data_IF_724322133664
#
_entry.id   IF_724322133664
#
_cell.length_a   1.000
_cell.length_b   1.000
_cell.length_c   1.000
_cell.angle_alpha   90.00
_cell.angle_beta   90.00
_cell.angle_gamma   90.00
#
_symmetry.space_group_name_H-M   'P 1'
#
loop_
_entity.id
_entity.type
_entity.pdbx_description
1 polymer ?
#
# COMPACT_ATOMS: atom_id res chain seq x y z
N UNK A 1 7.75 12.59 7.28
CA UNK A 1 7.62 11.34 7.33
C UNK A 1 8.83 11.03 6.33
N UNK A 2 9.44 9.81 6.84
CA UNK A 2 10.54 8.94 6.12
C UNK A 2 10.10 7.37 5.90
N UNK A 3 10.13 6.63 5.10
CA UNK A 3 9.77 5.04 4.92
C UNK A 3 11.24 4.68 4.33
N UNK A 4 12.09 3.49 5.00
CA UNK A 4 12.55 3.09 4.31
C UNK A 4 11.89 1.55 2.71
N UNK A 5 12.30 1.79 1.94
CA UNK A 5 11.92 0.58 0.40
C UNK A 5 12.98 -0.08 0.87
N UNK A 6 12.42 -1.54 0.63
CA UNK A 6 13.33 -2.54 0.95
C UNK A 6 12.78 -3.62 0.15
N UNK A 7 14.13 -4.75 -0.31
CA UNK A 7 13.62 -6.21 -0.33
C UNK A 7 14.50 -6.79 0.32
N UNK A 8 14.52 -8.25 -0.16
CA UNK A 8 15.03 -9.13 0.73
C UNK A 8 16.60 -8.79 1.16
N UNK A 9 17.55 -8.19 0.54
CA UNK A 9 18.61 -7.85 0.50
C UNK A 9 18.73 -6.36 1.22
N UNK A 10 17.77 -6.10 2.18
CA UNK A 10 17.95 -4.55 2.61
C UNK A 10 17.14 -3.30 1.85
N UNK A 11 17.70 -2.34 2.48
CA UNK A 11 17.38 -1.01 1.83
C UNK A 11 17.59 -0.45 0.46
N UNK A 12 16.91 -0.26 -0.74
CA UNK A 12 17.22 0.12 -1.62
C UNK A 12 16.97 1.45 -2.50
N UNK A 13 15.69 2.23 -1.33
CA UNK A 13 15.69 3.42 -1.65
C UNK A 13 14.58 3.73 -0.31
N UNK A 14 14.32 5.24 0.06
CA UNK A 14 14.07 6.00 0.91
C UNK A 14 12.72 6.39 0.30
N UNK A 15 11.37 6.64 1.03
CA UNK A 15 10.16 7.07 0.53
C UNK A 15 9.95 8.59 1.77
N UNK A 16 10.03 9.73 1.04
CA UNK A 16 9.96 10.99 2.24
C UNK A 16 8.30 11.66 1.76
N UNK A 17 7.73 11.81 2.41
CA UNK A 17 6.29 12.81 2.71
C UNK A 17 7.21 13.81 3.70
N UNK A 18 6.69 14.88 3.25
CA UNK A 18 7.33 16.31 3.43
C UNK A 18 5.92 16.73 4.09
N UNK A 19 5.77 17.32 5.25
CA UNK A 19 4.53 17.72 6.25
C UNK A 19 4.53 18.95 6.49
N UNK A 20 3.77 19.65 6.43
CA UNK A 20 3.59 20.95 7.32
C UNK A 20 3.28 20.40 8.89
N UNK A 21 4.41 21.00 9.79
CA UNK A 21 4.09 20.72 10.86
C UNK A 21 2.66 21.43 11.58
N UNK A 22 2.54 22.87 11.43
CA UNK A 22 1.40 23.34 12.07
C UNK A 22 -0.37 22.63 11.59
N UNK A 23 -0.27 22.24 10.37
CA UNK A 23 -1.59 21.92 9.82
C UNK A 23 -1.63 19.92 10.30
N UNK A 24 -0.21 19.38 10.23
CA UNK A 24 -0.17 18.17 9.78
C UNK A 24 -0.69 17.09 8.82
N UNK A 25 -0.46 18.25 7.91
CA UNK A 25 -0.51 17.76 6.21
C UNK A 25 0.34 17.61 5.55
N UNK A 26 0.51 17.59 4.40
CA UNK A 26 1.26 17.21 3.13
C UNK A 26 1.36 18.78 3.37
N UNK A 27 3.02 18.92 3.16
CA UNK A 27 3.68 20.02 3.27
C UNK A 27 3.20 21.03 1.41
N UNK A 28 2.86 22.57 1.63
CA UNK A 28 2.05 23.02 0.30
C UNK A 28 3.03 23.44 -0.58
N UNK A 29 3.69 22.34 -1.54
CA UNK A 29 4.05 22.49 -2.40
C UNK A 29 3.86 21.33 -3.68
N UNK A 30 4.61 21.32 -4.73
CA UNK A 30 4.33 20.26 -5.82
C UNK A 30 4.90 18.97 -5.52
N UNK A 31 4.29 18.00 -5.21
CA UNK A 31 4.86 16.21 -5.33
C UNK A 31 5.62 16.64 -3.78
N UNK A 32 4.46 16.96 -2.91
CA UNK A 32 5.06 16.98 -1.83
C UNK A 32 5.66 15.07 -1.22
N UNK A 33 5.15 14.07 -2.10
CA UNK A 33 5.72 12.53 -1.37
C UNK A 33 6.99 12.42 -2.59
N UNK A 34 8.14 11.79 -2.35
CA UNK A 34 9.14 11.60 -3.10
C UNK A 34 10.34 10.96 -2.68
N UNK A 35 10.38 9.77 -3.57
CA UNK A 35 11.56 9.00 -3.52
C UNK A 35 12.95 9.35 -3.34
N UNK A 36 13.58 8.89 -3.10
CA UNK A 36 15.35 8.93 -3.24
C UNK A 36 16.03 7.62 -3.64
N UNK A 37 16.05 7.73 -4.95
CA UNK A 37 16.96 6.09 -5.08
C UNK A 37 15.92 5.41 -6.09
N UNK A 38 15.84 4.49 -6.92
CA UNK A 38 15.07 3.58 -7.82
C UNK A 38 14.15 2.86 -7.16
N UNK A 39 12.91 2.96 -7.08
CA UNK A 39 12.02 1.55 -6.13
C UNK A 39 12.33 0.52 -6.98
N UNK A 40 12.43 -0.20 -7.51
CA UNK A 40 12.52 -1.19 -8.44
C UNK A 40 11.33 -2.35 -7.83
N UNK A 41 11.75 -3.45 -7.60
CA UNK A 41 10.67 -4.45 -7.01
C UNK A 41 10.70 -4.30 -5.14
N UNK A 42 11.22 -3.16 -4.64
CA UNK A 42 10.82 -2.85 -3.15
C UNK A 42 9.63 -2.62 -2.98
N UNK A 43 8.73 -2.21 -1.89
CA UNK A 43 7.78 -1.71 -0.92
C UNK A 43 8.35 -0.98 0.60
N UNK A 44 7.59 -0.06 0.94
CA UNK A 44 7.96 0.13 2.54
C UNK A 44 7.19 -1.13 2.92
N UNK A 45 8.01 -2.23 3.52
CA UNK A 45 7.41 -3.53 4.42
C UNK A 45 6.45 -3.33 6.12
N UNK A 46 5.59 -2.64 6.00
CA UNK A 46 5.47 -2.54 7.05
C UNK A 46 5.11 -3.62 8.08
N UNK A 47 5.27 -4.63 8.27
CA UNK A 47 4.79 -6.00 8.80
C UNK A 47 5.27 -7.33 7.96
N UNK A 48 6.41 -8.12 8.13
CA UNK A 48 6.37 -8.90 7.72
C UNK A 48 4.78 -10.21 7.46
N UNK A 49 4.85 -10.71 6.07
CA UNK A 49 3.65 -11.92 5.82
C UNK A 49 3.03 -12.38 7.33
N UNK A 50 2.28 -12.57 7.34
CA UNK A 50 1.77 -13.68 8.72
C UNK A 50 0.67 -14.79 7.89
N UNK A 51 0.87 -16.00 8.55
CA UNK A 51 -0.06 -17.21 8.07
C UNK A 51 -0.12 -17.28 6.99
N UNK A 52 0.67 -16.58 5.94
CA UNK A 52 0.78 -16.84 4.39
C UNK A 52 -0.06 -15.92 3.68
N UNK A 53 -0.63 -14.80 4.82
CA UNK A 53 -1.34 -13.52 3.85
C UNK A 53 -0.51 -12.59 4.08
N UNK A 54 -0.69 -11.06 2.89
CA UNK A 54 -0.04 -10.22 2.94
C UNK A 54 -0.82 -9.51 2.12
N UNK A 55 -0.53 -8.06 2.79
CA UNK A 55 -1.71 -7.33 1.63
C UNK A 55 -0.95 -6.05 0.70
N UNK A 56 -1.03 -5.50 -0.12
CA UNK A 56 -0.79 -4.03 -0.71
C UNK A 56 -1.31 -3.33 -0.90
N UNK A 57 -0.69 -1.79 -0.63
CA UNK A 57 -2.26 -0.97 -0.82
C UNK A 57 -0.48 0.09 -1.43
N UNK A 58 -1.71 1.61 -1.80
CA UNK A 58 -0.79 2.15 -2.67
C UNK A 58 0.07 3.25 -2.04
N UNK A 59 -0.80 3.47 -0.92
CA UNK A 59 -0.14 4.39 -0.08
C UNK A 59 0.73 3.90 1.35
N UNK A 60 1.09 4.32 2.43
CA UNK A 60 1.83 3.77 3.79
C UNK A 60 0.88 4.09 4.68
N UNK A 61 -0.24 5.20 4.59
CA UNK A 61 -1.62 5.31 5.30
C UNK A 61 -2.55 4.04 5.25
N UNK A 62 -2.57 4.10 3.84
CA UNK A 62 -3.49 3.40 3.05
C UNK A 62 -3.07 1.59 3.89
N UNK A 63 -2.32 1.44 3.74
CA UNK A 63 -1.56 -0.02 4.22
C UNK A 63 -1.74 -0.21 5.17
N UNK A 64 -1.27 1.09 6.17
CA UNK A 64 -1.54 1.02 7.87
C UNK A 64 -3.02 0.89 7.88
N UNK A 65 -3.88 1.34 7.63
CA UNK A 65 -5.03 1.54 7.99
C UNK A 65 -5.84 0.22 7.37
N UNK A 66 -5.57 -0.58 5.92
CA UNK A 66 -5.93 -1.47 6.21
C UNK A 66 -5.45 -3.03 6.84
N UNK A 67 -4.20 -2.62 7.20
CA UNK A 67 -3.74 -3.66 8.26
C UNK A 67 -4.46 -3.31 9.55
N UNK A 68 -4.89 -2.37 10.62
CA UNK A 68 -6.01 -2.14 11.12
C UNK A 68 -7.50 -2.70 11.03
N UNK A 69 -7.91 -2.62 10.09
CA UNK A 69 -9.31 -2.79 9.56
C UNK A 69 -9.52 -4.48 9.13
N UNK A 70 -8.61 -4.92 8.90
CA UNK A 70 -8.75 -6.55 8.36
C UNK A 70 -7.64 -7.64 8.88
N UNK A 71 -6.75 -7.14 9.82
CA UNK A 71 -5.99 -7.44 10.67
C UNK A 71 -4.82 -8.48 9.38
N UNK A 72 -4.74 -7.93 8.33
CA UNK A 72 -4.09 -8.50 7.39
C UNK A 72 -2.37 -7.90 7.57
N UNK A 73 -1.14 -8.18 7.74
CA UNK A 73 -0.33 -7.47 7.22
C UNK A 73 -0.21 -6.72 6.27
N UNK A 74 0.29 -5.40 6.35
CA UNK A 74 0.63 -4.66 4.72
C UNK A 74 1.46 -4.09 4.32
N UNK A 75 2.09 -4.19 2.66
CA UNK A 75 3.26 -3.42 2.59
C UNK A 75 2.42 -2.18 1.52
N UNK A 76 3.11 -1.06 1.68
CA UNK A 76 2.81 -0.07 0.72
C UNK A 76 3.42 0.00 -1.18
N UNK A 77 3.10 0.27 -1.77
CA UNK A 77 3.62 0.05 -3.02
C UNK A 77 4.11 1.33 -3.78
N UNK A 78 3.89 2.20 -3.02
CA UNK A 78 4.07 3.58 -3.53
C UNK A 78 3.77 4.32 -4.67
N UNK A 79 2.70 4.00 -5.21
CA UNK A 79 1.95 3.43 -6.35
C UNK A 79 1.35 3.26 -7.19
N UNK A 80 -0.12 3.24 -7.81
CA UNK A 80 -0.80 2.46 -8.23
C UNK A 80 -0.40 1.80 -8.96
N UNK A 81 0.69 1.87 -10.07
CA UNK A 81 1.36 1.69 -10.95
C UNK A 81 2.64 0.36 -10.71
N UNK A 82 2.60 0.87 -9.25
CA UNK A 82 4.30 -0.42 -8.76
C UNK A 82 3.41 -1.65 -8.02
N UNK A 83 1.84 -1.80 -8.44
CA UNK A 83 0.89 -3.45 -7.89
C UNK A 83 1.40 -4.25 -8.71
N UNK A 84 2.48 -4.32 -9.63
CA UNK A 84 2.84 -5.28 -10.28
C UNK A 84 4.10 -5.91 -10.24
N UNK A 85 4.88 -4.77 -9.72
CA UNK A 85 6.82 -4.18 -9.57
C UNK A 85 7.01 -5.34 -8.26
N UNK A 86 6.40 -5.60 -7.05
CA UNK A 86 6.57 -5.74 -5.36
C UNK A 86 7.12 -6.67 -5.37
N UNK A 87 8.21 -7.65 -5.01
CA UNK A 87 8.71 -8.43 -5.25
C UNK A 87 7.91 -9.21 -3.50
N UNK A 88 6.78 -10.60 -3.87
CA UNK A 88 5.97 -11.28 -3.17
C UNK A 88 6.86 -12.53 -2.85
N UNK A 89 6.90 -12.58 -1.49
CA UNK A 89 7.78 -13.97 -1.10
C UNK A 89 6.77 -14.93 -1.44
N UNK A 90 7.49 -16.00 -1.51
CA UNK A 90 6.76 -17.43 -1.92
C UNK A 90 6.01 -18.15 -1.23
N UNK A 91 5.85 -17.93 0.38
CA UNK A 91 5.27 -17.91 1.24
C UNK A 91 4.10 -17.36 1.16
N UNK A 92 3.70 -16.59 0.38
CA UNK A 92 2.22 -15.78 0.40
C UNK A 92 1.81 -16.53 -0.78
N UNK A 93 0.48 -17.40 0.25
CA UNK A 93 -0.70 -18.01 -0.76
C UNK A 93 -1.75 -16.92 -0.78
N UNK A 94 -2.30 -15.82 0.01
CA UNK A 94 -3.25 -14.81 -0.23
C UNK A 94 -2.78 -13.87 -0.20
N UNK A 95 -3.01 -13.30 -1.24
CA UNK A 95 -2.36 -11.85 -1.17
C UNK A 95 -3.79 -10.73 -1.18
N UNK A 96 -3.88 -9.77 -0.49
CA UNK A 96 -4.64 -8.99 -0.21
C UNK A 96 -4.71 -7.56 -1.40
N UNK A 97 -5.42 -6.88 -2.11
CA UNK A 97 -5.07 -6.02 -2.79
C UNK A 97 -5.88 -4.81 -2.53
N UNK A 98 -5.36 -3.68 -1.43
CA UNK A 98 -6.29 -2.79 -0.92
C UNK A 98 -5.83 -1.53 -1.82
N UNK A 99 -6.64 -1.47 -2.71
CA UNK A 99 -6.99 -0.76 -4.00
C UNK A 99 -7.36 0.55 -3.61
N UNK A 100 -7.84 1.68 -4.00
CA UNK A 100 -8.06 3.13 -4.16
C UNK A 100 -9.25 2.73 -4.60
N UNK A 101 -10.82 3.32 -4.33
CA UNK A 101 -11.90 3.40 -5.37
C UNK A 101 -11.73 4.24 -6.17
N UNK A 102 -11.17 4.33 -7.48
CA UNK A 102 -10.56 5.03 -8.73
C UNK A 102 -10.32 4.08 -9.84
N UNK A 103 -10.26 5.16 -11.03
CA UNK A 103 -9.50 4.03 -12.20
C UNK A 103 -8.03 4.07 -11.91
N UNK A 104 -7.41 4.29 -10.81
CA UNK A 104 -5.83 4.04 -11.04
C UNK A 104 -6.17 2.80 -9.82
N UNK A 105 -7.15 2.68 -9.19
CA UNK A 105 -6.95 1.01 -8.55
C UNK A 105 -7.38 -0.11 -9.24
N UNK A 106 -8.17 -0.05 -10.33
CA UNK A 106 -8.45 -0.83 -11.08
C UNK A 106 -7.44 -1.47 -11.57
N UNK A 107 -6.43 -0.27 -12.77
CA UNK A 107 -5.24 -0.54 -13.62
C UNK A 107 -4.26 -1.01 -11.95
N UNK A 108 -4.61 -0.75 -10.88
CA UNK A 108 -3.55 -1.49 -9.87
C UNK A 108 -3.73 -3.42 -9.56
N UNK A 109 -5.19 -3.33 -9.44
CA UNK A 109 -5.42 -4.77 -9.65
C UNK A 109 -5.27 -5.49 -10.73
N UNK A 110 -5.47 -5.07 -11.89
CA UNK A 110 -5.01 -5.75 -12.99
C UNK A 110 -3.77 -5.91 -13.19
N UNK A 111 -2.91 -5.13 -12.66
CA UNK A 111 -1.15 -5.22 -13.04
C UNK A 111 -0.48 -6.48 -11.80
N UNK A 112 -1.13 -6.37 -10.47
CA UNK A 112 -1.06 -7.23 -9.66
C UNK A 112 -1.23 -8.56 -10.07
N UNK A 113 -2.88 -8.76 -10.64
CA UNK A 113 -2.96 -10.20 -11.23
C UNK A 113 -2.53 -11.27 -12.13
N UNK A 114 -1.72 -9.92 -13.11
CA UNK A 114 -1.04 -10.45 -14.05
C UNK A 114 0.39 -10.91 -13.85
N UNK A 115 0.72 -9.92 -12.86
CA UNK A 115 1.95 -10.20 -12.22
C UNK A 115 2.33 -11.11 -11.21
N UNK A 116 0.72 -11.30 -10.09
CA UNK A 116 1.11 -12.24 -9.14
C UNK A 116 0.11 -13.45 -9.27
N UNK A 117 -0.24 -14.04 -10.35
CA UNK A 117 -1.48 -15.27 -10.81
C UNK A 117 -0.27 -16.30 -10.73
N UNK A 118 -0.68 -17.69 -9.77
CA UNK A 118 0.20 -18.59 -9.83
C UNK A 118 -0.79 -20.04 -8.75
N UNK A 119 -0.10 -20.76 -8.90
CA UNK A 119 -1.02 -22.12 -8.75
C UNK A 119 -0.84 -22.08 -7.29
N UNK A 120 -1.55 -22.30 -6.29
CA UNK A 120 -1.83 -22.14 -4.96
C UNK A 120 -2.32 -20.97 -4.02
N UNK A 121 -2.01 -19.68 -4.90
CA UNK A 121 -2.16 -18.44 -4.44
C UNK A 121 -3.23 -17.84 -5.22
N UNK A 122 -4.22 -17.46 -4.02
CA UNK A 122 -5.42 -16.73 -4.51
C UNK A 122 -5.11 -14.70 -4.00
N UNK A 123 -5.63 -14.20 -5.26
CA UNK A 123 -6.04 -12.89 -4.94
C UNK A 123 -7.22 -12.23 -4.70
N UNK A 124 -7.34 -11.10 -3.43
CA UNK A 124 -8.26 -10.68 -2.92
C UNK A 124 -8.16 -9.73 -3.19
N UNK A 125 -8.89 -8.75 -4.01
CA UNK A 125 -9.19 -7.12 -3.78
C UNK A 125 -10.41 -6.57 -3.24
N UNK A 126 -10.00 -5.61 -2.66
CA UNK A 126 -10.72 -4.80 -1.78
C UNK A 126 -10.95 -3.54 -2.24
N UNK A 127 -11.93 -2.59 -2.69
CA UNK A 127 -11.75 -1.22 -2.24
C UNK A 127 -12.70 -0.21 -1.44
N UNK A 128 -12.07 0.74 -1.19
CA UNK A 128 -13.18 1.80 0.29
C UNK A 128 -14.72 1.50 -0.50
N UNK A 129 -15.64 1.84 -0.01
CA UNK A 129 -16.55 1.82 -0.16
C UNK A 129 -17.69 3.18 -1.08
N UNK A 130 -16.89 4.39 -0.44
CA UNK A 130 -17.37 5.46 -1.39
C UNK A 130 -16.14 5.79 -2.44
N UNK A 131 -16.38 6.22 -3.32
CA UNK A 131 -15.44 6.64 -4.71
C UNK A 131 -14.80 8.02 -4.40
N UNK A 132 -13.37 7.49 -4.99
CA UNK A 132 -12.61 8.70 -4.73
C UNK A 132 -11.75 8.51 -3.11
N UNK A 133 -12.56 7.21 -2.41
CA UNK A 133 -11.58 7.29 -1.24
C UNK A 133 -10.09 6.35 -1.33
N UNK A 134 -9.79 6.74 -0.52
CA UNK A 134 -8.45 5.42 0.31
C UNK A 134 -9.05 4.93 1.26
N UNK A 135 -8.43 3.87 1.36
CA UNK A 135 -8.45 2.85 2.75
C UNK A 135 -8.29 4.14 4.14
N UNK A 136 -7.51 4.96 4.36
CA UNK A 136 -7.29 5.96 4.88
C UNK A 136 -8.26 6.81 5.46
N UNK A 137 -8.93 7.01 4.55
CA UNK A 137 -10.22 7.96 4.36
C UNK A 137 -11.71 7.10 4.87
N UNK A 138 -11.40 6.09 4.39
CA UNK A 138 -12.53 4.90 4.96
C UNK A 138 -12.29 4.81 6.86
N UNK A 139 -11.40 4.65 7.05
CA UNK A 139 -10.75 4.41 8.37
C UNK A 139 -11.40 5.39 9.08
N UNK A 140 -11.07 6.76 8.60
CA UNK A 140 -11.47 8.05 9.11
C UNK A 140 -13.24 8.16 9.49
N UNK A 141 -13.61 7.80 8.33
CA UNK A 141 -14.78 8.09 8.28
C UNK A 141 -15.45 6.75 9.25
N UNK A 142 -14.88 5.75 9.60
CA UNK A 142 -15.92 4.55 10.29
C UNK A 142 -15.41 5.30 11.77
N UNK A 143 -14.39 5.55 12.03
CA UNK A 143 -13.90 5.91 13.62
C UNK A 143 -14.92 7.33 13.65
N UNK A 144 -15.21 8.11 13.00
CA UNK A 144 -16.06 9.72 13.29
C UNK A 144 -17.32 8.98 13.12
N UNK A 145 -17.85 8.14 12.86
CA UNK A 145 -19.33 7.38 13.46
C UNK A 145 -19.26 6.78 14.80
N UNK A 146 -18.16 6.06 15.42
CA UNK A 146 -18.04 5.46 16.26
C UNK A 146 -17.93 6.47 17.83
N UNK A 147 -17.48 7.49 17.31
CA UNK A 147 -17.39 8.62 18.52
C UNK A 147 -18.69 9.62 18.46
#
# INVERSE_FOLDING_TARGET
MLAAVTTDIGIIAIHRTFLDAPSARLAAFDRPKRALGSLGCGAVRLAPPAAGRLGLAEGIESALSATQMFGVPCWATLGNERFGLVAIPESVRELHLFIDNDPGGELADQRARQAYSASGRVIRSRAPASIGFDWNDELKARLARQT
#
